data_IF_610078974449
#
_entry.id   IF_610078974449
#
_cell.length_a   1.000
_cell.length_b   1.000
_cell.length_c   1.000
_cell.angle_alpha   90.00
_cell.angle_beta   90.00
_cell.angle_gamma   90.00
#
_symmetry.space_group_name_H-M   'P 1'
#
loop_
_entity.id
_entity.type
_entity.pdbx_description
1 polymer ?
#
# COMPACT_ATOMS: atom_id res chain seq x y z
N UNK A 1 23.98 -14.99 28.57
CA UNK A 1 23.36 -14.19 27.95
C UNK A 1 21.77 -14.18 28.30
N UNK A 2 20.81 -13.16 28.68
CA UNK A 2 20.17 -12.88 29.37
C UNK A 2 18.94 -13.01 28.60
N UNK A 3 17.90 -13.53 29.03
CA UNK A 3 16.30 -13.65 27.22
C UNK A 3 16.50 -12.41 26.76
N UNK A 4 16.60 -11.03 27.86
CA UNK A 4 16.33 -9.43 27.44
C UNK A 4 17.02 -9.50 26.65
N UNK A 5 18.37 -9.66 26.68
CA UNK A 5 19.42 -9.42 25.67
C UNK A 5 19.14 -9.92 24.56
N UNK A 6 18.76 -11.29 24.17
CA UNK A 6 18.03 -11.96 23.00
C UNK A 6 17.40 -11.05 22.18
N UNK A 7 16.35 -10.76 23.16
CA UNK A 7 14.98 -10.27 22.69
C UNK A 7 15.32 -8.69 22.07
N UNK A 8 16.30 -8.27 22.66
CA UNK A 8 16.44 -6.78 21.99
C UNK A 8 17.40 -6.42 21.05
N UNK A 9 18.31 -7.89 20.48
CA UNK A 9 19.13 -7.99 19.65
C UNK A 9 17.55 -8.56 18.46
N UNK A 10 16.88 -9.28 18.73
CA UNK A 10 15.90 -10.01 17.85
C UNK A 10 15.03 -8.56 17.28
N UNK A 11 14.52 -8.12 18.25
CA UNK A 11 13.43 -6.39 17.57
C UNK A 11 14.55 -5.78 17.27
N UNK A 12 16.09 -5.72 17.55
CA UNK A 12 16.58 -4.47 17.12
C UNK A 12 16.08 -3.16 17.98
N UNK A 13 15.53 -3.11 19.05
CA UNK A 13 14.84 -2.16 19.87
C UNK A 13 14.27 -2.47 21.07
N UNK A 14 15.45 -1.71 22.06
CA UNK A 14 15.33 -1.77 23.53
C UNK A 14 13.93 -1.47 24.15
N UNK A 15 13.56 -0.04 23.37
CA UNK A 15 12.22 -0.19 24.02
C UNK A 15 11.09 -1.25 24.03
N UNK A 16 10.82 -1.63 22.65
CA UNK A 16 9.98 -2.81 22.48
C UNK A 16 10.48 -4.14 23.35
N UNK A 17 11.77 -4.40 23.45
CA UNK A 17 12.16 -5.24 24.48
C UNK A 17 11.84 -5.08 25.78
N UNK A 18 11.14 -4.02 26.20
CA UNK A 18 11.36 -3.75 27.28
C UNK A 18 9.92 -3.53 27.86
N UNK A 19 8.73 -3.11 26.79
CA UNK A 19 7.68 -3.23 26.63
C UNK A 19 6.74 -4.96 26.50
N UNK A 20 7.34 -5.60 25.86
CA UNK A 20 7.20 -7.19 26.07
C UNK A 20 7.48 -7.52 27.33
N UNK A 21 8.62 -7.11 27.72
CA UNK A 21 8.94 -7.67 29.91
C UNK A 21 8.15 -7.27 30.47
N UNK A 22 7.54 -6.22 30.13
CA UNK A 22 6.54 -5.56 31.32
C UNK A 22 5.10 -5.98 30.80
N UNK A 23 4.89 -6.78 29.89
CA UNK A 23 3.38 -6.75 29.77
C UNK A 23 3.85 -8.69 29.30
N UNK A 24 4.60 -9.52 29.66
CA UNK A 24 4.49 -10.44 29.01
C UNK A 24 3.34 -11.63 29.55
N UNK A 25 3.28 -11.28 30.82
CA UNK A 25 2.28 -12.35 31.42
C UNK A 25 0.85 -11.68 31.64
N UNK A 26 0.59 -10.93 30.65
CA UNK A 26 -0.84 -10.26 30.22
C UNK A 26 -0.78 -9.92 28.73
N UNK A 27 0.00 -10.01 27.82
CA UNK A 27 -0.16 -9.67 26.47
C UNK A 27 -1.17 -10.11 25.72
N UNK A 28 -2.23 -9.30 25.39
CA UNK A 28 -3.18 -9.11 24.51
C UNK A 28 -2.54 -9.07 22.73
N UNK A 29 -3.29 -9.93 22.03
CA UNK A 29 -2.68 -9.50 20.69
C UNK A 29 -2.73 -8.49 20.03
N UNK A 30 -3.38 -7.48 20.40
CA UNK A 30 -2.86 -5.93 19.94
C UNK A 30 -1.76 -5.57 20.50
N UNK A 31 -1.32 -6.10 21.74
CA UNK A 31 -0.14 -5.53 22.52
C UNK A 31 1.15 -6.61 21.60
N UNK A 32 0.83 -7.66 21.33
CA UNK A 32 2.12 -8.36 20.30
C UNK A 32 2.29 -7.76 18.82
N UNK A 33 1.20 -6.99 18.36
CA UNK A 33 1.37 -6.37 17.38
C UNK A 33 1.61 -5.08 17.25
N UNK A 34 1.88 -4.40 18.26
CA UNK A 34 2.21 -3.01 18.37
C UNK A 34 3.63 -3.32 18.80
N UNK A 35 4.17 -3.95 19.48
CA UNK A 35 5.80 -4.52 20.11
C UNK A 35 6.50 -5.07 18.47
N UNK A 36 5.88 -5.74 17.44
CA UNK A 36 6.11 -5.80 16.56
C UNK A 36 6.63 -5.12 15.42
N UNK A 37 5.51 -4.43 15.47
CA UNK A 37 5.80 -3.05 14.75
C UNK A 37 6.83 -2.12 14.84
N UNK A 38 7.10 -1.59 16.32
CA UNK A 38 7.82 -1.03 16.56
C UNK A 38 9.42 -1.51 16.75
N UNK A 39 9.18 -3.05 16.27
CA UNK A 39 10.82 -3.72 16.31
C UNK A 39 11.41 -2.87 14.85
N UNK A 40 12.92 -3.05 14.83
CA UNK A 40 13.68 -2.20 13.86
C UNK A 40 13.46 -2.96 12.66
N UNK A 41 13.44 -4.18 12.26
CA UNK A 41 13.28 -4.64 11.32
C UNK A 41 11.97 -4.91 10.81
N UNK A 42 10.89 -4.53 11.04
CA UNK A 42 9.50 -4.16 10.63
C UNK A 42 9.87 -2.82 9.96
N UNK A 43 9.86 -1.89 11.02
CA UNK A 43 9.86 0.10 10.00
C UNK A 43 11.03 -0.35 9.34
N UNK A 44 12.13 -1.03 9.20
CA UNK A 44 13.09 -1.37 7.64
C UNK A 44 12.39 -1.94 6.65
N UNK A 45 11.53 -2.90 6.93
CA UNK A 45 11.00 -3.34 5.76
C UNK A 45 10.05 -2.31 5.74
N UNK A 46 9.18 -1.57 6.23
CA UNK A 46 8.33 -0.75 5.71
C UNK A 46 8.87 0.09 5.19
N UNK A 47 10.61 0.58 5.31
CA UNK A 47 11.02 2.32 4.79
C UNK A 47 11.66 1.50 3.58
N UNK A 48 11.88 0.15 3.38
CA UNK A 48 12.33 -0.07 1.80
C UNK A 48 11.42 -0.13 0.71
N UNK A 49 9.83 -0.32 1.56
CA UNK A 49 8.46 -0.04 0.87
C UNK A 49 8.04 1.17 0.64
N UNK A 50 8.79 2.37 1.23
CA UNK A 50 8.11 3.54 0.88
C UNK A 50 8.58 3.53 -0.42
N UNK A 51 7.77 3.63 -1.68
CA UNK A 51 7.45 3.75 -3.04
C UNK A 51 7.68 5.31 -3.74
N UNK A 52 9.06 5.48 -3.07
CA UNK A 52 9.48 6.60 -3.89
C UNK A 52 9.72 6.36 -4.94
N UNK A 53 8.30 6.53 -6.05
CA UNK A 53 7.86 6.85 -7.40
C UNK A 53 7.40 8.08 -7.45
N UNK A 54 8.11 9.13 -7.29
CA UNK A 54 7.77 10.33 -7.79
C UNK A 54 6.54 10.71 -8.63
N UNK A 55 5.97 11.07 -8.36
CA UNK A 55 4.31 11.43 -8.94
C UNK A 55 4.95 11.94 -10.85
N UNK A 56 4.29 11.65 -11.80
CA UNK A 56 4.62 12.37 -12.77
C UNK A 56 3.32 12.25 -13.45
N UNK A 57 2.84 13.60 -14.04
CA UNK A 57 1.83 13.70 -15.32
C UNK A 57 2.14 13.03 -16.23
N UNK A 58 2.93 12.85 -16.82
CA UNK A 58 3.44 11.90 -17.86
C UNK A 58 3.52 10.40 -18.10
N UNK A 59 3.83 9.82 -16.90
CA UNK A 59 4.13 8.44 -16.38
C UNK A 59 2.21 8.63 -15.92
N UNK A 60 1.14 9.20 -15.66
CA UNK A 60 0.00 9.17 -15.35
C UNK A 60 -0.95 9.23 -16.43
N UNK A 61 -0.60 9.95 -17.72
CA UNK A 61 -1.12 9.97 -19.18
C UNK A 61 -0.66 8.31 -19.59
N UNK A 62 0.90 8.10 -19.66
CA UNK A 62 1.17 6.96 -20.61
C UNK A 62 0.40 5.90 -19.59
N UNK A 63 0.41 5.68 -18.30
CA UNK A 63 -0.73 4.60 -17.61
C UNK A 63 -2.42 4.58 -18.38
N UNK A 64 -2.91 5.85 -18.48
CA UNK A 64 -3.99 6.45 -18.70
C UNK A 64 -3.82 5.79 -20.14
N UNK A 65 -3.29 5.85 -21.23
CA UNK A 65 -3.35 5.56 -22.26
C UNK A 65 -3.33 4.35 -22.61
N UNK A 66 -2.41 3.53 -21.55
CA UNK A 66 -2.30 2.27 -22.02
C UNK A 66 -3.40 1.11 -20.92
N UNK A 67 -3.95 2.05 -20.53
CA UNK A 67 -5.61 1.58 -19.79
C UNK A 67 -6.59 1.24 -20.49
N UNK A 68 -6.43 2.93 -21.96
CA UNK A 68 -7.07 2.81 -22.54
C UNK A 68 -7.31 1.90 -23.88
N UNK A 69 -6.04 1.48 -24.11
CA UNK A 69 -5.96 0.49 -24.94
C UNK A 69 -6.27 -1.07 -24.80
N UNK A 70 -5.90 -1.56 -23.13
CA UNK A 70 -6.55 -2.72 -22.77
C UNK A 70 -8.16 -2.91 -22.42
N UNK A 71 -8.76 -1.69 -22.00
CA UNK A 71 -10.35 -1.16 -22.03
C UNK A 71 -10.41 -1.52 -23.17
N UNK A 72 -9.87 -1.50 -24.70
CA UNK A 72 -10.53 -1.48 -26.23
C UNK A 72 -10.72 -2.73 -26.25
N UNK A 73 -8.92 -3.76 -26.20
CA UNK A 73 -9.21 -4.65 -26.35
C UNK A 73 -9.82 -5.94 -25.49
N UNK A 74 -10.82 -5.35 -24.35
CA UNK A 74 -11.67 -6.02 -23.49
C UNK A 74 -10.89 -6.95 -22.43
N UNK A 75 -9.68 -6.39 -21.89
CA UNK A 75 -9.01 -6.69 -21.17
C UNK A 75 -9.05 -6.12 -20.04
N UNK A 76 -10.06 -6.15 -19.10
CA UNK A 76 -10.68 -5.04 -17.95
C UNK A 76 -9.99 -5.11 -16.83
N UNK A 77 -9.19 -6.37 -16.61
CA UNK A 77 -8.52 -6.49 -15.06
C UNK A 77 -7.76 -5.91 -15.32
N UNK A 78 -6.41 -5.59 -16.64
CA UNK A 78 -5.28 -4.99 -16.97
C UNK A 78 -5.68 -3.44 -17.30
N UNK A 79 -7.04 -3.43 -17.83
CA UNK A 79 -7.22 -1.62 -17.87
C UNK A 79 -7.54 -1.46 -16.55
N UNK A 80 -8.31 -1.99 -15.82
CA UNK A 80 -7.75 -1.52 -13.94
C UNK A 80 -6.78 -1.04 -13.26
N UNK A 81 -6.12 -1.92 -13.51
CA UNK A 81 -4.57 -2.12 -12.97
C UNK A 81 -3.86 -0.68 -13.39
N UNK A 82 -4.18 -1.07 -14.72
CA UNK A 82 -3.48 0.54 -15.44
C UNK A 82 -3.90 2.05 -15.23
N UNK A 83 -5.07 2.19 -15.08
CA UNK A 83 -6.25 3.07 -14.36
C UNK A 83 -5.29 3.44 -13.07
N UNK A 84 -5.38 2.36 -12.41
CA UNK A 84 -5.05 2.33 -10.67
C UNK A 84 -3.75 2.94 -11.01
N UNK A 85 -2.71 2.70 -11.48
CA UNK A 85 -1.02 3.20 -11.79
C UNK A 85 -1.41 4.76 -12.33
N UNK A 86 -2.50 5.09 -13.39
CA UNK A 86 -2.48 6.47 -13.64
C UNK A 86 -2.84 7.51 -11.99
N UNK A 87 -4.11 6.73 -11.19
CA UNK A 87 -4.20 7.55 -10.30
C UNK A 87 -3.28 7.41 -9.08
N UNK A 88 -2.32 7.01 -9.17
CA UNK A 88 -1.27 6.28 -7.72
C UNK A 88 0.10 8.01 -8.44
N UNK A 89 0.18 7.71 -9.56
CA UNK A 89 1.33 8.59 -10.26
C UNK A 89 0.74 10.38 -11.32
N UNK A 90 -0.52 10.45 -10.60
CA UNK A 90 -0.87 11.81 -10.97
C UNK A 90 -0.77 12.52 -9.82
N UNK A 91 -0.07 13.97 -10.40
CA UNK A 91 0.52 14.92 -10.03
C UNK A 91 -0.83 16.59 -9.89
N UNK A 92 -1.56 16.30 -10.84
CA UNK A 92 -2.88 17.58 -10.68
C UNK A 92 -4.39 16.70 -10.85
N UNK A 93 -4.98 17.20 -10.38
CA UNK A 93 -6.35 16.59 -10.59
C UNK A 93 -7.39 16.68 -11.73
N UNK A 94 -7.01 17.64 -12.73
CA UNK A 94 -7.23 16.99 -14.22
C UNK A 94 -7.19 15.45 -14.62
N UNK A 95 -5.86 15.09 -14.64
CA UNK A 95 -5.10 13.25 -14.84
C UNK A 95 -5.52 12.64 -13.80
N UNK A 96 -6.04 12.95 -12.57
CA UNK A 96 -6.54 12.13 -11.20
C UNK A 96 -7.70 12.09 -11.48
N UNK A 97 -8.98 13.06 -12.09
CA UNK A 97 -10.03 12.92 -12.80
C UNK A 97 -10.57 11.82 -13.65
N UNK A 98 -9.68 12.27 -14.84
CA UNK A 98 -9.22 11.44 -16.06
C UNK A 98 -9.21 9.30 -15.69
N UNK A 99 -8.65 9.65 -14.86
CA UNK A 99 -8.28 8.20 -14.30
C UNK A 99 -9.16 7.53 -13.38
N UNK A 100 -9.58 8.47 -12.50
CA UNK A 100 -10.64 7.81 -11.83
C UNK A 100 -12.42 7.12 -12.72
N UNK A 101 -12.35 8.06 -13.55
CA UNK A 101 -13.74 7.81 -14.48
C UNK A 101 -13.41 6.74 -15.03
N UNK A 102 -11.97 6.64 -16.28
CA UNK A 102 -11.52 4.88 -16.41
C UNK A 102 -12.05 4.34 -15.90
N UNK A 103 -11.16 4.66 -14.32
CA UNK A 103 -11.19 3.12 -13.55
C UNK A 103 -12.74 2.94 -13.21
N UNK A 104 -13.27 3.92 -12.88
CA UNK A 104 -14.84 3.14 -12.43
C UNK A 104 -15.75 2.54 -13.81
N UNK A 105 -15.29 3.07 -15.28
CA UNK A 105 -15.69 2.20 -16.38
C UNK A 105 -15.52 0.81 -16.26
N UNK A 106 -14.16 0.89 -16.09
CA UNK A 106 -13.49 -1.06 -15.80
C UNK A 106 -13.54 -1.69 -14.63
N UNK A 107 -14.00 -0.54 -13.27
CA UNK A 107 -15.00 -1.47 -12.73
C UNK A 107 -16.47 -2.15 -12.83
N UNK A 108 -16.80 -1.30 -13.72
CA UNK A 108 -18.44 -1.13 -13.87
C UNK A 108 -18.44 -2.72 -15.21
N UNK A 109 -17.51 -2.69 -16.13
CA UNK A 109 -17.66 -4.09 -16.55
C UNK A 109 -17.30 -5.21 -16.45
N UNK A 110 -16.50 -4.89 -15.32
CA UNK A 110 -16.26 -6.48 -14.14
C UNK A 110 -16.96 -6.96 -12.94
N UNK A 111 -18.31 -6.25 -13.21
CA UNK A 111 -19.50 -6.15 -12.27
C UNK A 111 -19.05 -5.38 -10.84
N UNK A 112 -18.19 -4.82 -10.69
CA UNK A 112 -17.44 -4.21 -9.11
C UNK A 112 -18.40 -3.01 -8.70
N UNK A 113 -20.05 -3.09 -9.12
CA UNK A 113 -20.59 -1.68 -9.13
C UNK A 113 -20.45 -1.14 -7.61
N UNK A 114 -20.12 -1.41 -6.33
CA UNK A 114 -19.53 -0.65 -5.18
C UNK A 114 -18.48 -0.28 -5.23
N UNK A 115 -17.37 -0.59 -5.67
CA UNK A 115 -16.02 -0.17 -6.04
C UNK A 115 -16.04 1.20 -7.27
N UNK A 116 -17.15 1.10 -8.21
CA UNK A 116 -17.22 1.81 -9.11
C UNK A 116 -17.31 3.06 -8.91
N UNK A 117 -18.71 2.99 -8.06
CA UNK A 117 -19.39 4.72 -7.31
C UNK A 117 -18.06 4.95 -6.38
N UNK A 118 -17.39 4.20 -5.36
CA UNK A 118 -16.44 4.69 -4.30
C UNK A 118 -15.53 5.27 -4.99
N UNK A 119 -15.06 5.65 -6.56
CA UNK A 119 -14.00 6.27 -7.34
C UNK A 119 -14.15 7.85 -7.23
#
# INVERSE_FOLDING_TARGET
MSFLNKLEDFLGSKDAAKKYESKKNRLEHGDQIQILFESKTIQDLFKKEQFTKKKSTLDAKRFRDLGNEAYKSSQDIKALELYSRSCQTSTNDNELALALANRSAAALRLGKWTTALQE
#
